data_IF_383519638076
#
_entry.id   IF_383519638076
#
_cell.length_a   1.000
_cell.length_b   1.000
_cell.length_c   1.000
_cell.angle_alpha   90.00
_cell.angle_beta   90.00
_cell.angle_gamma   90.00
#
_symmetry.space_group_name_H-M   'P 1'
#
loop_
_entity.id
_entity.type
_entity.pdbx_description
1 polymer ?
#
# COMPACT_ATOMS: atom_id res chain seq x y z
N UNK A 1 43.59 14.60 20.17
CA UNK A 1 42.52 13.19 19.61
C UNK A 1 41.15 14.01 19.41
N UNK A 2 40.74 14.11 18.36
CA UNK A 2 39.35 14.57 18.39
C UNK A 2 38.07 13.69 18.78
N UNK A 3 36.94 14.42 19.38
CA UNK A 3 36.02 14.10 19.70
C UNK A 3 35.18 13.65 18.39
N UNK A 4 34.37 12.73 18.58
CA UNK A 4 33.52 11.74 17.44
C UNK A 4 32.23 11.35 18.04
N UNK A 5 31.40 11.65 17.38
CA UNK A 5 29.83 11.42 17.59
C UNK A 5 29.19 9.88 17.16
N UNK A 6 29.04 9.16 18.39
CA UNK A 6 28.51 7.59 17.21
C UNK A 6 26.95 7.69 17.01
N UNK A 7 26.30 7.51 16.72
CA UNK A 7 24.89 7.38 16.33
C UNK A 7 24.46 6.15 16.61
N UNK A 8 24.99 5.27 16.55
CA UNK A 8 24.60 4.02 17.56
C UNK A 8 24.95 4.16 18.86
N UNK A 9 25.54 4.77 19.46
CA UNK A 9 25.77 4.54 20.91
C UNK A 9 25.03 6.14 21.05
N UNK A 10 24.78 7.33 20.84
CA UNK A 10 24.00 8.13 21.09
C UNK A 10 25.02 8.73 22.52
N UNK A 11 26.27 9.29 21.81
CA UNK A 11 27.19 9.26 22.72
C UNK A 11 28.44 10.12 21.88
N UNK A 12 28.89 11.01 22.06
CA UNK A 12 30.30 11.78 21.66
C UNK A 12 31.21 10.62 22.56
N UNK A 13 32.37 10.30 22.21
CA UNK A 13 33.62 9.60 22.25
C UNK A 13 34.89 10.23 21.92
N UNK A 14 35.33 10.51 23.07
CA UNK A 14 36.93 11.03 22.98
C UNK A 14 38.16 9.87 22.69
N UNK A 15 37.60 8.59 22.70
CA UNK A 15 38.53 7.39 22.09
C UNK A 15 39.16 7.29 20.75
N UNK A 16 38.49 8.23 19.86
CA UNK A 16 38.45 8.10 18.65
C UNK A 16 37.82 6.94 17.94
N UNK A 17 38.34 6.56 16.90
CA UNK A 17 37.91 5.75 16.05
C UNK A 17 37.86 4.27 16.91
N UNK A 18 38.55 4.13 17.85
CA UNK A 18 38.66 2.82 18.52
C UNK A 18 37.44 2.32 19.41
N UNK A 19 36.53 3.15 19.58
CA UNK A 19 35.68 2.57 20.51
C UNK A 19 34.73 1.86 19.49
N UNK A 20 34.51 2.06 18.15
CA UNK A 20 33.59 0.70 17.15
C UNK A 20 33.86 -0.30 17.81
N UNK A 21 35.14 -0.88 17.90
CA UNK A 21 35.68 -2.61 18.02
C UNK A 21 35.25 -2.62 19.41
N UNK A 22 34.97 -1.73 20.39
CA UNK A 22 34.42 -1.77 21.82
C UNK A 22 33.40 -2.60 22.16
N UNK A 23 33.08 -3.41 22.88
CA UNK A 23 31.75 -4.72 23.30
C UNK A 23 30.79 -3.60 23.61
N UNK A 24 30.42 -2.62 24.26
CA UNK A 24 29.72 -1.95 24.25
C UNK A 24 28.72 -1.49 23.19
N UNK A 25 29.92 -0.92 22.09
CA UNK A 25 29.31 -0.60 20.40
C UNK A 25 28.86 -1.63 20.39
N UNK A 26 29.25 -2.57 20.10
CA UNK A 26 28.90 -4.11 19.59
C UNK A 26 27.45 -4.63 19.83
N UNK A 27 27.44 -4.57 21.14
CA UNK A 27 26.35 -5.05 21.78
C UNK A 27 24.83 -4.01 21.24
N UNK A 28 25.25 -2.44 21.17
CA UNK A 28 24.22 -1.67 20.87
C UNK A 28 23.72 -2.09 19.65
N UNK A 29 24.92 -2.22 18.39
CA UNK A 29 24.83 -1.66 16.95
C UNK A 29 23.90 -3.70 16.90
N UNK A 30 24.06 -4.86 17.82
CA UNK A 30 23.38 -5.80 17.44
C UNK A 30 21.77 -5.48 17.53
N UNK A 31 21.58 -4.95 18.89
CA UNK A 31 20.15 -4.47 18.93
C UNK A 31 19.67 -3.85 17.82
N UNK A 32 20.44 -2.77 17.17
CA UNK A 32 19.71 -1.84 16.56
C UNK A 32 19.50 -2.68 15.08
N UNK A 33 20.62 -3.77 15.00
CA UNK A 33 20.34 -4.03 13.76
C UNK A 33 19.23 -5.65 14.07
N UNK A 34 19.23 -5.99 14.90
CA UNK A 34 18.23 -6.88 15.28
C UNK A 34 16.52 -6.61 14.82
N UNK A 35 16.71 -5.66 15.76
CA UNK A 35 15.16 -4.08 15.60
C UNK A 35 15.00 -3.88 14.26
N UNK A 36 15.58 -3.61 13.46
CA UNK A 36 15.87 -3.00 12.05
C UNK A 36 15.43 -4.44 11.26
N UNK A 37 16.09 -5.75 11.11
CA UNK A 37 16.03 -6.80 10.47
C UNK A 37 14.49 -7.17 10.79
N UNK A 38 14.15 -7.51 11.81
CA UNK A 38 12.61 -7.25 12.37
C UNK A 38 11.39 -6.78 10.92
N UNK A 39 11.89 -5.55 11.12
CA UNK A 39 10.89 -4.78 10.04
C UNK A 39 11.02 -5.28 8.74
N UNK A 40 12.39 -5.79 8.04
CA UNK A 40 13.03 -6.32 7.15
C UNK A 40 12.25 -7.37 7.01
N UNK A 41 11.91 -8.84 7.60
CA UNK A 41 11.95 -9.67 7.51
C UNK A 41 10.20 -9.52 7.36
N UNK A 42 8.93 -8.77 8.61
CA UNK A 42 7.88 -8.25 7.95
C UNK A 42 7.57 -7.91 6.64
N UNK A 43 8.39 -6.86 6.06
CA UNK A 43 7.98 -6.84 4.76
C UNK A 43 8.33 -8.14 3.41
N UNK A 44 8.99 -8.83 3.91
CA UNK A 44 9.67 -9.70 3.27
C UNK A 44 8.42 -10.58 2.98
N UNK A 45 8.20 -10.95 4.14
CA UNK A 45 6.76 -11.68 4.38
C UNK A 45 5.41 -11.45 3.01
N UNK A 46 5.62 -10.54 2.95
CA UNK A 46 4.84 -9.80 1.94
C UNK A 46 5.10 -10.07 0.22
N UNK A 47 6.56 -10.37 -0.29
CA UNK A 47 7.05 -10.86 -1.48
C UNK A 47 6.33 -11.74 -2.15
N UNK A 48 5.57 -12.74 -1.47
CA UNK A 48 4.90 -13.61 -2.64
C UNK A 48 3.48 -13.44 -2.70
N UNK A 49 2.69 -12.80 -1.47
CA UNK A 49 1.68 -12.36 -1.67
C UNK A 49 1.19 -10.65 -0.90
N UNK A 50 1.04 -10.23 -1.54
CA UNK A 50 1.57 -8.54 -1.37
C UNK A 50 0.01 -8.14 -0.86
N UNK A 51 0.00 -7.45 0.02
CA UNK A 51 -1.47 -6.89 0.83
C UNK A 51 -1.93 -5.56 0.22
N UNK A 52 -3.02 -5.32 -0.52
CA UNK A 52 -3.73 -4.44 -1.24
C UNK A 52 -4.90 -4.25 0.09
N UNK A 53 -4.85 -2.87 -0.02
CA UNK A 53 -5.74 -2.09 1.10
C UNK A 53 -6.59 -0.66 0.31
N UNK A 54 -7.54 -1.03 0.47
CA UNK A 54 -8.42 0.35 0.36
C UNK A 54 -7.43 1.48 1.42
N UNK A 55 -7.27 3.20 1.04
CA UNK A 55 -5.81 3.52 1.24
C UNK A 55 -6.82 4.53 2.77
N UNK A 56 -6.10 4.30 3.82
CA UNK A 56 -6.79 4.69 4.96
C UNK A 56 -5.09 5.77 5.48
N UNK A 57 -5.58 7.16 5.31
CA UNK A 57 -3.92 7.97 5.55
C UNK A 57 -3.45 7.54 7.37
N UNK A 58 -4.38 7.14 8.13
CA UNK A 58 -4.24 7.10 9.82
C UNK A 58 -3.41 5.38 9.68
N UNK A 59 -3.31 4.47 8.52
CA UNK A 59 -2.88 3.53 8.75
C UNK A 59 -1.64 3.55 7.60
N UNK A 60 -1.81 4.21 6.36
CA UNK A 60 -1.15 4.03 5.64
C UNK A 60 0.19 5.29 5.39
N UNK A 61 0.29 6.07 6.26
CA UNK A 61 0.80 6.90 6.48
C UNK A 61 1.90 6.80 7.03
N UNK A 62 2.36 5.73 7.17
CA UNK A 62 3.34 5.09 8.65
C UNK A 62 4.97 5.09 7.28
N UNK A 63 6.12 5.93 8.14
CA UNK A 63 7.26 5.97 7.88
C UNK A 63 8.18 4.88 8.64
N UNK A 64 9.33 4.54 8.16
CA UNK A 64 10.63 3.87 9.22
C UNK A 64 11.52 4.52 9.05
N UNK A 65 12.45 4.12 9.71
CA UNK A 65 14.02 5.23 9.98
C UNK A 65 15.09 3.85 9.08
N UNK A 66 15.58 4.26 8.14
CA UNK A 66 16.82 3.03 7.17
C UNK A 66 17.69 3.28 8.27
N UNK A 67 18.46 2.82 9.18
CA UNK A 67 19.47 2.96 9.33
C UNK A 67 21.05 3.17 8.57
N UNK A 68 20.78 2.25 7.47
CA UNK A 68 22.12 2.33 6.45
C UNK A 68 22.01 3.50 5.80
N UNK A 69 20.85 4.58 4.85
CA UNK A 69 20.87 5.44 4.61
C UNK A 69 20.72 6.45 5.39
N UNK A 70 20.34 6.81 6.74
CA UNK A 70 19.99 7.68 7.35
C UNK A 70 19.08 8.55 6.94
N UNK A 71 17.89 7.79 6.85
CA UNK A 71 16.86 8.76 6.54
C UNK A 71 15.54 8.29 6.72
N UNK A 72 14.13 8.61 6.81
CA UNK A 72 13.07 8.30 6.55
C UNK A 72 13.03 8.19 5.60
N UNK A 73 12.06 6.50 5.57
CA UNK A 73 11.73 6.27 4.03
C UNK A 73 10.35 5.78 4.91
N UNK A 74 9.05 5.78 3.34
CA UNK A 74 7.52 5.46 3.48
C UNK A 74 7.45 4.24 3.49
N UNK A 75 6.63 3.16 4.55
CA UNK A 75 6.55 2.14 4.59
C UNK A 75 5.65 1.61 3.86
N UNK A 76 4.80 1.49 3.42
CA UNK A 76 3.44 1.53 2.16
C UNK A 76 3.58 2.53 1.40
N UNK A 77 3.09 1.82 0.11
CA UNK A 77 3.20 2.37 -1.31
C UNK A 77 1.49 2.73 -1.56
N UNK A 78 1.03 4.40 -2.03
CA UNK A 78 0.15 4.69 -2.23
C UNK A 78 -0.31 5.73 -3.41
N UNK A 79 -1.27 5.69 -3.98
CA UNK A 79 -1.89 6.27 -4.64
C UNK A 79 -3.33 6.91 -4.71
N UNK A 80 -3.43 7.34 -2.89
CA UNK A 80 -4.52 7.88 -2.43
C UNK A 80 -5.66 7.26 -2.49
N UNK A 81 -6.02 5.92 -3.38
CA UNK A 81 -6.99 5.27 -3.55
C UNK A 81 -6.68 3.86 -3.01
N UNK A 82 -5.73 3.30 -3.11
CA UNK A 82 -5.36 2.08 -2.20
C UNK A 82 -3.98 2.32 -1.86
N UNK A 83 -3.66 1.15 -0.96
CA UNK A 83 -2.35 1.14 -0.33
C UNK A 83 -1.98 -0.26 -0.92
N UNK A 84 -0.52 -0.41 -1.18
CA UNK A 84 0.24 -1.70 -0.77
C UNK A 84 1.57 -1.52 0.33
N UNK A 85 1.11 -2.75 0.82
CA UNK A 85 1.52 -2.68 2.30
C UNK A 85 3.33 -2.90 2.12
N UNK A 86 3.64 -2.50 2.85
CA UNK A 86 5.12 -2.81 2.76
C UNK A 86 6.00 -2.29 1.29
N UNK A 87 5.36 -1.96 0.51
CA UNK A 87 5.59 -1.76 -0.96
C UNK A 87 7.53 -0.57 -0.70
N UNK A 88 6.77 0.37 -0.26
CA UNK A 88 7.96 1.57 0.02
C UNK A 88 9.24 1.51 0.52
N UNK A 89 8.89 0.03 1.62
CA UNK A 89 10.06 -0.08 2.68
C UNK A 89 10.80 -1.26 1.23
N UNK A 90 10.29 -2.33 0.55
CA UNK A 90 10.78 -3.43 -0.23
C UNK A 90 11.20 -2.38 -1.37
N UNK A 91 10.76 -1.32 -1.91
CA UNK A 91 11.38 -0.45 -2.69
C UNK A 91 12.81 0.31 -2.45
N UNK A 92 12.63 0.53 -1.45
CA UNK A 92 13.75 1.13 -0.95
C UNK A 92 15.13 0.11 -0.69
N UNK A 93 14.88 -0.88 -0.22
CA UNK A 93 15.40 -1.78 0.30
C UNK A 93 16.32 -2.68 -1.15
N UNK A 94 15.80 -2.47 -2.41
CA UNK A 94 16.10 -3.02 -3.17
C UNK A 94 17.22 -2.19 -4.27
N UNK A 95 16.76 -0.54 -4.04
CA UNK A 95 18.33 0.28 -4.46
C UNK A 95 19.29 0.17 -4.13
N UNK A 96 19.83 0.31 -5.46
CA UNK A 96 21.02 0.26 -5.71
C UNK A 96 22.35 1.56 -4.82
N UNK A 97 21.58 2.37 -4.24
CA UNK A 97 21.99 3.46 -3.06
C UNK A 97 21.94 2.42 -1.70
N UNK A 98 20.85 1.91 -1.60
CA UNK A 98 20.60 1.34 0.12
C UNK A 98 21.63 0.24 -0.16
N UNK A 99 21.98 -0.43 -1.12
CA UNK A 99 23.01 -1.46 -1.13
C UNK A 99 24.24 -0.64 -0.87
N UNK A 100 24.73 0.63 -1.59
CA UNK A 100 25.93 1.17 -1.52
C UNK A 100 26.08 1.68 -0.09
N UNK A 101 24.95 2.24 0.70
CA UNK A 101 25.21 2.51 1.73
C UNK A 101 25.04 1.51 2.86
N UNK A 102 24.61 0.40 2.85
CA UNK A 102 24.69 -0.22 3.42
C UNK A 102 26.11 -1.62 3.91
N UNK A 103 26.63 -1.39 2.65
CA UNK A 103 28.42 -1.71 2.52
C UNK A 103 29.17 -0.95 3.38
N UNK A 104 28.73 0.56 2.99
CA UNK A 104 29.75 1.77 3.92
C UNK A 104 28.71 1.95 5.27
N UNK A 105 28.10 1.41 6.01
CA UNK A 105 27.83 1.15 7.06
C UNK A 105 28.17 0.13 7.86
N UNK A 106 28.34 -1.03 7.05
CA UNK A 106 29.25 -2.05 7.98
C UNK A 106 30.47 -2.26 7.92
N UNK A 107 30.87 -1.37 6.60
CA UNK A 107 33.13 -1.29 6.75
C UNK A 107 32.89 -0.08 8.39
N UNK A 108 31.93 0.87 8.59
CA UNK A 108 31.60 1.71 9.37
C UNK A 108 31.78 1.65 10.93
N UNK A 109 30.45 0.70 11.08
CA UNK A 109 30.22 0.15 12.40
C UNK A 109 31.21 -1.35 12.76
N UNK A 110 31.69 -1.77 12.29
CA UNK A 110 32.13 -2.74 11.76
C UNK A 110 31.17 -4.07 12.39
N UNK A 111 30.47 -4.08 11.31
CA UNK A 111 29.06 -5.17 12.02
C UNK A 111 29.88 -6.43 11.26
N UNK A 112 28.69 -7.63 12.12
CA UNK A 112 29.12 -8.65 11.54
C UNK A 112 28.65 -9.03 9.98
N UNK A 113 29.47 -9.45 9.13
CA UNK A 113 29.32 -9.83 7.52
C UNK A 113 28.29 -11.07 7.50
N UNK A 114 28.06 -11.74 8.52
CA UNK A 114 27.22 -12.69 8.24
C UNK A 114 25.48 -12.52 7.95
N UNK A 115 25.59 -11.35 9.07
CA UNK A 115 23.82 -11.02 8.72
C UNK A 115 23.55 -9.79 7.55
N UNK A 116 24.46 -9.45 6.86
CA UNK A 116 24.65 -8.14 5.67
C UNK A 116 23.79 -8.30 4.59
N UNK A 117 23.75 -10.02 3.88
CA UNK A 117 23.01 -10.20 2.80
C UNK A 117 21.36 -9.94 3.31
N UNK A 118 21.02 -10.16 4.64
CA UNK A 118 19.20 -9.98 4.86
C UNK A 118 18.99 -8.80 5.26
N UNK A 119 19.85 -7.38 5.02
CA UNK A 119 19.29 -6.21 4.28
C UNK A 119 19.34 -5.87 2.96
N UNK A 120 19.45 -6.80 2.10
CA UNK A 120 19.81 -6.49 0.46
C UNK A 120 18.41 -7.10 -0.04
N UNK A 121 17.34 -6.49 -0.75
CA UNK A 121 16.44 -7.14 -1.72
C UNK A 121 17.02 -7.20 -2.72
N UNK A 122 17.01 -8.55 -3.59
CA UNK A 122 17.62 -8.32 -5.22
C UNK A 122 16.91 -7.80 -6.01
N UNK A 123 16.89 -7.49 -7.53
CA UNK A 123 16.52 -7.22 -8.14
C UNK A 123 15.68 -7.99 -8.49
N UNK A 124 15.97 -9.68 -8.76
CA UNK A 124 14.85 -10.71 -8.82
C UNK A 124 13.40 -10.72 -7.83
N UNK A 125 14.31 -10.93 -6.97
CA UNK A 125 12.99 -10.67 -5.56
C UNK A 125 12.24 -9.54 -5.61
N UNK A 126 12.37 -8.06 -6.64
CA UNK A 126 11.90 -7.07 -6.65
C UNK A 126 10.97 -6.79 -7.60
N UNK A 127 11.12 -7.62 -8.78
CA UNK A 127 10.27 -7.96 -9.84
C UNK A 127 9.58 -9.18 -10.03
N UNK A 128 9.76 -10.27 -9.03
CA UNK A 128 8.35 -11.10 -8.75
C UNK A 128 7.38 -10.32 -7.42
N UNK A 129 7.88 -9.40 -6.87
CA UNK A 129 7.04 -8.48 -6.12
C UNK A 129 5.87 -7.90 -7.25
N UNK A 130 6.84 -7.14 -7.82
CA UNK A 130 5.74 -5.96 -9.08
C UNK A 130 5.02 -6.80 -9.56
N UNK A 131 5.07 -8.46 -9.78
CA UNK A 131 4.36 -9.24 -10.68
C UNK A 131 3.42 -9.63 -10.15
N UNK A 132 3.18 -9.67 -8.19
CA UNK A 132 2.44 -10.07 -7.40
C UNK A 132 1.82 -9.28 -7.20
N UNK A 133 2.24 -7.73 -7.22
CA UNK A 133 1.64 -6.55 -6.77
C UNK A 133 0.22 -6.29 -7.86
N UNK A 134 0.89 -6.44 -9.20
CA UNK A 134 0.05 -6.23 -10.11
C UNK A 134 -1.35 -7.57 -10.12
N UNK A 135 -0.92 -8.42 -9.69
CA UNK A 135 -2.22 -9.41 -9.55
C UNK A 135 -2.99 -9.24 -8.34
N UNK A 136 -2.33 -8.64 -7.26
CA UNK A 136 -3.32 -8.50 -5.87
C UNK A 136 -4.13 -7.12 -6.50
N UNK A 137 -3.81 -5.83 -7.35
CA UNK A 137 -4.14 -5.05 -7.63
C UNK A 137 -5.46 -5.22 -8.67
N UNK A 138 -5.43 -6.47 -9.08
CA UNK A 138 -6.46 -6.65 -10.25
C UNK A 138 -7.50 -7.55 -9.22
N UNK A 139 -7.22 -8.43 -8.47
CA UNK A 139 -8.02 -9.24 -7.93
C UNK A 139 -8.76 -8.33 -7.03
N UNK A 140 -8.47 -7.09 -6.53
CA UNK A 140 -8.90 -6.57 -5.17
C UNK A 140 -10.17 -5.68 -6.59
N UNK A 141 -9.23 -4.92 -7.16
CA UNK A 141 -10.52 -3.93 -8.24
C UNK A 141 -11.72 -4.84 -8.59
N UNK A 142 -11.32 -6.45 -9.48
CA UNK A 142 -12.06 -7.10 -9.53
C UNK A 142 -13.70 -7.81 -8.14
N UNK A 143 -13.16 -7.48 -6.90
CA UNK A 143 -13.89 -7.85 -5.57
C UNK A 143 -14.26 -6.44 -5.64
N UNK A 144 -13.55 -5.33 -5.47
CA UNK A 144 -14.70 -4.38 -5.53
C UNK A 144 -15.91 -3.81 -6.66
N UNK A 145 -15.41 -3.88 -7.70
CA UNK A 145 -16.43 -4.06 -9.03
C UNK A 145 -17.63 -5.32 -8.53
N UNK A 146 -17.33 -6.30 -7.95
CA UNK A 146 -18.27 -7.52 -7.59
C UNK A 146 -19.45 -6.73 -6.70
N UNK A 147 -18.65 -6.20 -5.59
CA UNK A 147 -19.44 -5.81 -4.11
C UNK A 147 -20.56 -4.28 -5.02
N UNK A 148 -20.15 -3.42 -6.04
CA UNK A 148 -20.99 -2.49 -6.75
C UNK A 148 -21.89 -2.96 -7.39
N UNK A 149 -21.07 -4.13 -8.15
CA UNK A 149 -22.74 -4.90 -9.01
C UNK A 149 -23.80 -5.24 -7.65
N UNK A 150 -23.54 -6.42 -6.71
CA UNK A 150 -24.25 -6.39 -6.05
C UNK A 150 -25.76 -5.54 -5.33
N UNK A 151 -24.28 -4.45 -4.87
CA UNK A 151 -25.43 -3.17 -3.96
C UNK A 151 -26.23 -2.92 -5.10
N UNK A 152 -25.81 -2.58 -6.37
CA UNK A 152 -26.81 -1.96 -7.50
C UNK A 152 -27.89 -2.92 -7.86
N UNK A 153 -27.46 -4.15 -7.65
CA UNK A 153 -28.93 -5.27 -7.78
C UNK A 153 -29.65 -5.24 -6.91
N UNK A 154 -29.58 -5.15 -5.62
CA UNK A 154 -30.17 -4.88 -3.75
C UNK A 154 -30.90 -3.85 -4.17
N UNK A 155 -30.29 -2.87 -4.49
CA UNK A 155 -31.22 -1.31 -4.82
C UNK A 155 -32.12 -1.35 -5.59
N UNK A 156 -31.88 -1.90 -6.70
CA UNK A 156 -33.32 -2.29 -8.00
C UNK A 156 -34.32 -3.34 -7.33
N UNK A 157 -34.00 -4.35 -6.94
CA UNK A 157 -34.77 -4.90 -6.36
C UNK A 157 -35.56 -4.60 -5.36
N UNK A 158 -35.12 -3.65 -4.30
CA UNK A 158 -35.50 -2.78 -3.62
C UNK A 158 -36.83 -2.01 -3.82
N UNK A 159 -36.56 -1.07 -4.91
CA UNK A 159 -37.39 -0.20 -5.67
C UNK A 159 -38.30 -0.94 -6.41
N UNK A 160 -38.08 -1.83 -7.36
CA UNK A 160 -38.75 -2.78 -7.64
C UNK A 160 -40.27 -3.52 -6.65
N UNK A 161 -39.69 -3.78 -5.51
CA UNK A 161 -40.48 -4.25 -4.51
C UNK A 161 -41.40 -2.97 -3.92
N UNK A 162 -40.91 -1.79 -4.06
CA UNK A 162 -41.77 -0.27 -3.99
C UNK A 162 -42.94 -0.46 -4.27
N UNK A 163 -42.58 -0.42 -5.92
CA UNK A 163 -43.85 -0.12 -6.95
C UNK A 163 -44.33 -1.27 -7.03
N UNK A 164 -44.37 -2.30 -7.02
CA UNK A 164 -45.41 -3.59 -6.30
C UNK A 164 -46.06 -3.36 -5.52
N UNK A 165 -45.65 -2.82 -4.77
CA UNK A 165 -46.50 -2.54 -3.01
C UNK A 165 -47.48 -0.80 -3.22
N UNK A 166 -46.76 -0.47 -4.35
CA UNK A 166 -47.66 0.83 -4.77
C UNK A 166 -48.75 0.51 -5.60
N UNK A 167 -48.33 -0.28 -6.29
CA UNK A 167 -48.83 -0.45 -7.49
C UNK A 167 -50.38 -1.74 -6.94
N UNK A 168 -50.07 -2.62 -5.74
CA UNK A 168 -51.28 -3.23 -5.28
C UNK A 168 -52.15 -2.47 -4.19
N UNK A 169 -51.84 -1.16 -3.81
CA UNK A 169 -52.47 -0.62 -2.89
C UNK A 169 -53.49 0.30 -3.83
N UNK A 170 -52.99 0.77 -5.09
CA UNK A 170 -53.75 1.30 -5.87
C UNK A 170 -55.04 0.15 -6.74
N UNK A 171 -54.23 -0.40 -6.76
CA UNK A 171 -55.52 -1.48 -7.33
C UNK A 171 -56.41 -2.19 -6.39
N UNK A 172 -56.38 -1.67 -5.10
CA UNK A 172 -56.82 -2.22 -4.22
C UNK A 172 -57.59 -0.91 -3.33
N UNK A 173 -57.26 0.33 -3.06
CA UNK A 173 -58.22 1.41 -2.76
C UNK A 173 -58.81 2.15 -3.81
N UNK A 174 -58.67 2.28 -5.09
CA UNK A 174 -59.84 3.01 -6.03
C UNK A 174 -59.88 1.83 -7.06
N UNK A 175 -61.61 0.95 -6.28
CA UNK A 175 -62.11 0.49 -7.40
C UNK A 175 -62.94 1.18 -8.55
N UNK A 176 -62.66 2.00 -9.53
CA UNK A 176 -63.07 2.10 -10.32
C UNK A 176 -62.94 3.95 -10.99
N UNK A 177 -61.92 4.18 -11.65
CA UNK A 177 -61.11 4.97 -12.26
C UNK A 177 -59.97 4.18 -13.31
N UNK A 178 -60.22 4.26 -13.96
CA UNK A 178 -59.32 3.78 -15.50
C UNK A 178 -58.75 5.45 -16.25
N UNK A 179 -57.53 4.87 -16.06
CA UNK A 179 -56.98 5.97 -16.90
C UNK A 179 -57.29 7.77 -16.49
N UNK A 180 -55.66 8.33 -15.83
CA UNK A 180 -55.08 9.45 -16.62
C UNK A 180 -53.74 9.72 -15.97
N UNK A 181 -53.53 8.88 -14.92
CA UNK A 181 -51.91 9.53 -13.88
C UNK A 181 -50.88 8.60 -14.18
N UNK A 182 -50.20 7.68 -14.95
CA UNK A 182 -49.26 7.07 -15.23
C UNK A 182 -49.05 7.30 -16.59
N UNK A 183 -48.57 8.46 -16.82
CA UNK A 183 -47.88 9.12 -18.45
C UNK A 183 -46.85 9.61 -18.23
N UNK A 184 -46.77 10.27 -16.87
CA UNK A 184 -45.24 11.34 -16.95
C UNK A 184 -44.73 10.72 -15.54
N UNK A 185 -44.47 9.34 -15.50
CA UNK A 185 -42.93 8.90 -14.90
C UNK A 185 -42.27 7.95 -15.71
N UNK A 186 -42.41 8.26 -17.03
CA UNK A 186 -41.62 7.29 -17.67
C UNK A 186 -40.95 8.21 -19.13
N UNK A 187 -41.04 9.30 -18.95
CA UNK A 187 -40.28 10.49 -19.29
C UNK A 187 -38.67 11.12 -19.04
N UNK A 188 -38.82 11.19 -17.79
CA UNK A 188 -37.48 11.06 -16.81
C UNK A 188 -36.42 9.98 -16.66
N UNK A 189 -37.24 8.47 -16.79
CA UNK A 189 -36.48 7.58 -16.53
C UNK A 189 -35.73 7.52 -17.92
N UNK A 190 -35.87 7.80 -19.34
CA UNK A 190 -35.09 7.90 -20.50
C UNK A 190 -33.98 8.48 -20.84
N UNK A 191 -33.56 9.02 -19.73
CA UNK A 191 -32.51 10.55 -20.70
C UNK A 191 -30.98 10.46 -19.35
N UNK A 192 -30.80 9.56 -19.45
CA UNK A 192 -29.34 9.33 -19.01
C UNK A 192 -28.50 7.99 -19.62
N UNK A 193 -29.15 7.25 -20.24
CA UNK A 193 -27.91 6.05 -20.96
C UNK A 193 -27.11 6.91 -22.43
N UNK A 194 -26.57 7.65 -21.68
CA UNK A 194 -25.00 8.11 -22.76
C UNK A 194 -23.76 8.26 -21.84
N UNK A 195 -23.42 7.28 -21.06
CA UNK A 195 -21.84 7.27 -20.99
C UNK A 195 -21.38 6.16 -21.77
N UNK A 196 -20.92 6.98 -22.89
CA UNK A 196 -19.76 5.50 -23.21
C UNK A 196 -19.05 4.59 -22.93
N UNK A 197 -19.31 3.85 -23.33
CA UNK A 197 -18.18 2.84 -22.86
C UNK A 197 -16.70 3.34 -23.46
N UNK A 198 -16.06 4.53 -23.00
CA UNK A 198 -14.43 4.55 -22.73
C UNK A 198 -14.11 3.89 -21.55
N UNK A 199 -13.45 2.89 -22.21
CA UNK A 199 -12.62 2.04 -21.01
C UNK A 199 -11.47 3.34 -20.54
N UNK A 200 -11.24 3.41 -19.26
CA UNK A 200 -10.45 4.53 -18.92
C UNK A 200 -9.22 4.24 -19.37
N UNK A 201 -8.24 5.18 -20.10
CA UNK A 201 -6.74 4.85 -20.34
C UNK A 201 -5.28 4.99 -19.92
N UNK A 202 -6.12 4.73 -18.41
CA UNK A 202 -5.14 4.52 -16.89
C UNK A 202 -4.43 3.06 -16.82
N UNK A 203 -5.14 1.98 -17.74
CA UNK A 203 -4.51 0.37 -17.67
C UNK A 203 -3.21 0.69 -17.96
N UNK A 204 -2.64 1.51 -18.57
CA UNK A 204 -1.14 2.12 -19.50
C UNK A 204 -0.53 2.45 -18.64
N UNK A 205 -0.57 3.37 -17.62
CA UNK A 205 0.22 4.38 -16.99
C UNK A 205 0.44 4.35 -15.27
N UNK A 206 -0.21 2.96 -14.71
CA UNK A 206 0.01 2.94 -13.32
C UNK A 206 1.55 2.44 -13.07
N UNK A 207 2.61 2.98 -13.41
CA UNK A 207 3.80 2.50 -13.31
C UNK A 207 4.80 3.53 -13.29
N UNK A 208 4.64 4.87 -13.92
CA UNK A 208 5.20 5.65 -13.90
C UNK A 208 4.86 6.90 -13.02
N UNK A 209 4.18 6.63 -11.87
CA UNK A 209 3.94 7.83 -10.88
C UNK A 209 4.77 7.60 -9.49
N UNK A 210 5.44 5.55 -9.80
CA UNK A 210 5.93 5.25 -8.46
C UNK A 210 7.36 5.71 -8.65
N UNK A 211 7.91 5.82 -9.44
CA UNK A 211 9.64 6.33 -9.00
C UNK A 211 9.92 8.06 -9.31
N UNK A 212 9.09 9.29 -8.69
CA UNK A 212 9.53 9.87 -8.39
C UNK A 212 9.23 10.99 -6.70
N UNK A 213 10.19 10.31 -5.58
CA UNK A 213 10.45 11.03 -4.92
C UNK A 213 11.75 10.41 -4.06
#
# INVERSE_FOLDING_TARGET
>A
MGAFYCAICKQTDFSGKGHIYGKSHQSKLKVVLVKFLDKVKEARRTLKCPQVEKFDASQHETKFWCYCCEVEVQKHVTDGRVAVLYGGLLEHMSTQEHRKNTNAFWWKNKADHKHKEKFIITEQETDRFKEEVAKALEQYEEKEDTLIKQQAALIRSQEQHRLEVLQALIEVCVPGMKQHLIQNCSSLLNRSSRTSSRRPAWVQSRWEVFTVY
#
